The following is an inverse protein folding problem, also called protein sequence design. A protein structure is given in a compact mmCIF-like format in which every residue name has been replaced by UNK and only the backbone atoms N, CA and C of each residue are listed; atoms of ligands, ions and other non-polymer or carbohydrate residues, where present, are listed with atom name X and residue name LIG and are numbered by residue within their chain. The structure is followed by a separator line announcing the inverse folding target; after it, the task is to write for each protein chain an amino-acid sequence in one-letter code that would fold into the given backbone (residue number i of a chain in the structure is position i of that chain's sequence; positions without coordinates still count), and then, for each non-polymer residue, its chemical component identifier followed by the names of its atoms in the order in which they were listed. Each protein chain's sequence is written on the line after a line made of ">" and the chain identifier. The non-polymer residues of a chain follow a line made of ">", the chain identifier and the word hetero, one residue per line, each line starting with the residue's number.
data_IF_987332439292
#
_entry.id   IF_987332439292
#
_cell.length_a   1.000
_cell.length_b   1.000
_cell.length_c   1.000
_cell.angle_alpha   90.00
_cell.angle_beta   90.00
_cell.angle_gamma   90.00
#
_symmetry.space_group_name_H-M   'P 1'
#
loop_
_entity.id
_entity.type
_entity.pdbx_description
1 polymer ?
#
# COMPACT_ATOMS: atom_id res chain seq x y z
N UNK A 1 19.84 -34.09 21.34
CA UNK A 1 19.78 -33.11 20.67
C UNK A 1 18.20 -32.16 20.64
N UNK A 2 18.05 -31.17 20.69
CA UNK A 2 16.70 -30.63 20.58
C UNK A 2 16.23 -30.89 19.62
N UNK A 3 15.43 -31.25 19.21
CA UNK A 3 13.85 -31.27 17.97
C UNK A 3 13.81 -29.41 17.77
N UNK A 4 14.18 -29.09 17.46
CA UNK A 4 13.79 -27.50 17.19
C UNK A 4 12.54 -27.62 16.87
N UNK A 5 11.42 -27.72 17.79
CA UNK A 5 10.12 -27.03 17.76
C UNK A 5 9.41 -26.16 17.67
N UNK A 6 8.88 -25.43 16.51
CA UNK A 6 8.74 -24.14 16.42
C UNK A 6 7.13 -24.23 16.14
N UNK A 7 6.73 -23.12 17.52
CA UNK A 7 5.09 -23.06 17.43
C UNK A 7 5.09 -22.23 16.09
N UNK A 8 3.69 -22.69 15.63
CA UNK A 8 3.16 -21.95 14.68
C UNK A 8 2.96 -20.79 14.67
N UNK A 9 2.22 -20.14 15.39
CA UNK A 9 2.35 -18.97 15.71
C UNK A 9 3.28 -17.76 15.38
N UNK A 10 4.48 -18.32 16.18
CA UNK A 10 5.85 -17.69 15.89
C UNK A 10 6.39 -17.70 14.77
N UNK A 11 6.02 -19.00 14.06
CA UNK A 11 6.63 -19.03 12.53
C UNK A 11 5.72 -18.50 11.70
N UNK A 12 4.68 -17.88 11.72
CA UNK A 12 3.50 -17.28 10.89
C UNK A 12 4.40 -15.70 11.54
N UNK A 13 4.28 -15.29 12.58
CA UNK A 13 4.82 -13.89 12.70
C UNK A 13 6.14 -13.51 12.10
N UNK A 14 6.94 -14.98 11.93
CA UNK A 14 8.30 -14.82 11.49
C UNK A 14 8.33 -14.49 9.84
N UNK A 15 7.42 -15.47 9.13
CA UNK A 15 7.03 -15.33 8.12
C UNK A 15 6.56 -14.60 7.82
N UNK A 16 5.55 -13.41 8.14
CA UNK A 16 4.89 -11.99 8.00
C UNK A 16 6.13 -11.05 8.25
N UNK A 17 6.99 -10.97 9.19
CA UNK A 17 7.81 -10.05 9.22
C UNK A 17 8.76 -10.27 8.04
N UNK A 18 9.14 -11.09 7.67
CA UNK A 18 10.37 -11.84 6.64
C UNK A 18 9.10 -10.87 5.67
N UNK A 19 8.30 -11.56 4.87
CA UNK A 19 7.53 -10.85 3.77
C UNK A 19 7.55 -9.32 3.83
N UNK A 20 6.88 -8.57 5.14
CA UNK A 20 7.23 -6.86 5.14
C UNK A 20 8.60 -6.36 5.50
N UNK A 21 9.62 -7.13 5.73
CA UNK A 21 11.10 -6.87 5.67
C UNK A 21 11.29 -6.84 3.82
N UNK A 22 10.80 -7.85 2.99
CA UNK A 22 11.21 -8.12 1.53
C UNK A 22 10.54 -7.01 1.25
N UNK A 23 9.44 -6.87 1.09
CA UNK A 23 8.91 -5.44 0.58
C UNK A 23 9.84 -3.95 0.50
N UNK A 24 10.18 -3.91 1.91
CA UNK A 24 11.09 -2.69 2.19
C UNK A 24 12.21 -2.35 1.37
N UNK A 25 12.66 -3.42 1.11
CA UNK A 25 14.22 -4.04 0.68
C UNK A 25 14.02 -3.45 -0.80
N UNK A 26 12.52 -3.78 -1.49
CA UNK A 26 12.32 -3.46 -3.29
C UNK A 26 12.95 -2.01 -3.68
N UNK A 27 12.63 -0.75 -2.59
CA UNK A 27 13.05 0.12 -2.76
C UNK A 27 11.65 0.75 -3.87
N UNK A 28 10.90 1.44 -2.66
CA UNK A 28 9.77 1.78 -3.28
C UNK A 28 10.38 3.63 -4.01
N UNK A 29 9.81 3.62 -4.87
CA UNK A 29 10.58 5.11 -5.53
C UNK A 29 9.36 6.07 -4.62
N UNK A 30 10.32 6.95 -4.59
CA UNK A 30 9.45 8.28 -3.92
C UNK A 30 8.22 8.47 -4.79
N UNK A 31 7.43 8.31 -4.35
CA UNK A 31 5.39 8.83 -4.90
C UNK A 31 5.07 7.56 -4.92
N UNK A 32 5.40 6.14 -4.84
CA UNK A 32 4.57 4.79 -4.90
C UNK A 32 3.96 4.84 -3.34
N UNK A 33 2.99 4.26 -3.52
CA UNK A 33 2.53 4.00 -2.10
C UNK A 33 2.42 2.37 -2.54
N UNK A 34 3.04 2.09 -1.50
CA UNK A 34 3.27 0.28 -0.98
C UNK A 34 2.16 -0.41 -1.73
N UNK A 35 1.30 -0.18 -2.33
CA UNK A 35 -0.41 -0.89 -2.43
C UNK A 35 0.00 -1.47 -3.88
N UNK A 36 1.11 -0.94 -4.25
CA UNK A 36 1.31 -1.54 -5.74
C UNK A 36 2.36 -2.83 -6.06
N UNK A 37 3.27 -2.92 -4.79
CA UNK A 37 3.94 -4.27 -4.98
C UNK A 37 3.75 -5.45 -4.98
N UNK A 38 3.17 -6.19 -4.12
CA UNK A 38 2.55 -7.55 -4.49
C UNK A 38 1.12 -7.01 -4.12
N UNK A 39 0.34 -7.52 -4.68
CA UNK A 39 -1.22 -8.01 -4.71
C UNK A 39 -1.66 -9.28 -3.64
N UNK A 40 -0.52 -10.29 -4.13
CA UNK A 40 -0.72 -11.38 -3.32
C UNK A 40 0.92 -12.44 -3.63
N UNK A 41 0.92 -12.54 -2.38
CA UNK A 41 2.04 -13.82 -1.82
C UNK A 41 1.37 -15.34 -1.09
N UNK A 42 1.63 -16.26 -2.22
CA UNK A 42 1.78 -17.46 -1.25
C UNK A 42 3.17 -18.55 -0.82
N UNK A 43 2.86 -18.54 0.39
CA UNK A 43 4.49 -19.56 0.84
C UNK A 43 3.70 -20.86 1.33
N UNK A 44 4.61 -21.95 0.82
CA UNK A 44 3.83 -23.41 0.94
C UNK A 44 5.23 -24.17 1.10
N UNK A 45 4.79 -24.57 2.53
CA UNK A 45 5.66 -25.29 3.41
C UNK A 45 5.51 -26.87 3.95
N UNK A 46 6.23 -27.85 3.20
CA UNK A 46 5.75 -29.16 3.95
C UNK A 46 6.23 -29.67 5.34
N UNK A 47 5.81 -29.63 6.00
CA UNK A 47 6.33 -29.78 7.70
C UNK A 47 5.33 -31.39 8.64
N UNK A 48 6.06 -31.44 9.46
CA UNK A 48 5.41 -32.39 10.48
C UNK A 48 4.87 -31.71 10.92
N UNK A 49 3.63 -31.96 11.65
CA UNK A 49 2.66 -31.25 12.66
C UNK A 49 2.50 -32.13 13.81
N UNK A 50 2.13 -31.55 15.68
CA UNK A 50 2.17 -32.25 16.17
C UNK A 50 1.88 -31.50 17.13
N UNK A 51 0.66 -31.72 18.38
CA UNK A 51 0.51 -31.06 19.60
C UNK A 51 1.81 -31.13 20.57
N UNK A 52 2.29 -29.90 21.11
CA UNK A 52 3.71 -30.22 21.97
C UNK A 52 3.11 -30.02 23.21
N UNK A 53 3.92 -30.51 24.42
CA UNK A 53 3.46 -30.25 26.10
C UNK A 53 2.41 -30.06 26.38
N UNK A 54 2.77 -28.46 25.75
CA UNK A 54 1.73 -27.16 26.73
C UNK A 54 0.02 -26.92 25.95
N UNK A 55 -0.18 -28.16 24.40
CA UNK A 55 -1.26 -27.82 24.12
C UNK A 55 -1.55 -27.25 23.00
N UNK A 56 -0.20 -27.02 22.20
CA UNK A 56 -0.38 -25.59 21.12
C UNK A 56 0.36 -26.48 19.88
N UNK A 57 0.14 -25.75 18.77
CA UNK A 57 0.69 -26.78 17.56
C UNK A 57 1.99 -26.35 17.22
N UNK A 58 2.59 -27.24 16.59
CA UNK A 58 3.89 -26.98 16.69
C UNK A 58 4.50 -27.62 15.17
N UNK A 59 5.33 -26.86 14.64
CA UNK A 59 5.63 -27.68 13.00
C UNK A 59 7.28 -28.12 13.74
N UNK A 60 7.04 -29.29 12.49
CA UNK A 60 8.58 -30.04 12.82
C UNK A 60 9.27 -29.75 11.24
N UNK A 61 10.16 -28.88 11.18
CA UNK A 61 10.57 -29.19 10.18
C UNK A 61 11.49 -30.09 9.33
N UNK A 62 10.85 -30.35 7.93
CA UNK A 62 11.32 -31.38 7.62
C UNK A 62 12.76 -31.82 6.81
N UNK A 63 13.98 -31.85 7.91
CA UNK A 63 15.33 -31.81 7.45
C UNK A 63 15.71 -33.21 7.06
N UNK A 64 16.44 -33.36 6.01
CA UNK A 64 17.10 -34.05 4.79
C UNK A 64 17.80 -35.30 5.73
N UNK A 65 17.98 -35.48 6.86
CA UNK A 65 17.90 -36.27 8.12
C UNK A 65 17.39 -36.87 8.24
N UNK A 66 16.26 -36.77 8.32
CA UNK A 66 15.27 -37.49 8.94
C UNK A 66 14.09 -38.36 8.27
N UNK A 67 14.48 -39.60 8.54
CA UNK A 67 13.36 -40.78 7.89
C UNK A 67 11.78 -40.72 7.79
N UNK A 68 11.40 -39.33 7.45
CA UNK A 68 9.97 -38.84 7.64
C UNK A 68 8.95 -39.66 6.57
N UNK A 69 8.08 -40.50 7.05
CA UNK A 69 7.35 -40.93 6.86
C UNK A 69 6.00 -39.85 5.82
N UNK A 70 6.62 -40.11 4.38
CA UNK A 70 5.31 -39.39 3.34
C UNK A 70 4.24 -39.01 4.03
N UNK A 71 3.30 -40.08 4.51
CA UNK A 71 2.55 -39.96 4.83
C UNK A 71 2.09 -38.93 6.27
N UNK A 72 2.98 -38.76 6.86
CA UNK A 72 2.70 -37.79 7.68
C UNK A 72 2.96 -36.34 8.16
N UNK A 73 2.96 -35.90 6.55
CA UNK A 73 3.53 -34.34 6.12
C UNK A 73 2.37 -33.62 6.22
N UNK A 74 2.06 -32.54 6.74
CA UNK A 74 1.27 -31.64 6.19
C UNK A 74 1.81 -30.52 5.45
N UNK A 75 0.78 -29.96 4.79
CA UNK A 75 0.80 -28.83 3.66
C UNK A 75 0.48 -27.90 4.46
N UNK A 76 0.89 -26.43 4.98
CA UNK A 76 0.81 -25.24 5.23
C UNK A 76 0.98 -24.24 4.30
N UNK A 77 -0.27 -23.82 3.94
CA UNK A 77 0.10 -22.77 2.68
C UNK A 77 -0.48 -20.91 3.44
N UNK A 78 0.34 -20.07 3.27
CA UNK A 78 0.07 -18.54 3.56
C UNK A 78 -0.47 -17.91 2.38
N UNK A 79 -1.41 -17.22 2.93
CA UNK A 79 -1.53 -16.12 1.34
C UNK A 79 -1.49 -14.79 2.01
N UNK A 80 -0.85 -13.80 1.78
CA UNK A 80 -0.51 -12.76 1.91
C UNK A 80 -1.58 -12.38 0.51
N UNK A 81 -2.46 -11.48 1.68
CA UNK A 81 -3.34 -10.48 0.67
C UNK A 81 -3.42 -9.41 1.10
N UNK A 82 -2.99 -7.97 0.49
CA UNK A 82 -3.05 -6.75 0.58
C UNK A 82 -4.30 -5.97 0.69
N UNK A 83 -5.11 -6.38 1.56
CA UNK A 83 -6.55 -5.52 2.18
C UNK A 83 -5.78 -3.79 2.27
N UNK A 84 -6.17 -2.88 1.91
CA UNK A 84 -6.79 -1.79 2.17
C UNK A 84 -6.87 -1.40 3.45
N UNK A 85 -6.00 -1.44 4.41
CA UNK A 85 -5.85 -1.06 5.43
C UNK A 85 -7.23 0.47 5.69
N UNK A 86 -8.63 0.48 6.10
CA UNK A 86 -9.22 1.24 6.29
C UNK A 86 -8.91 2.20 7.59
N UNK A 87 -7.72 2.48 7.89
CA UNK A 87 -6.82 3.33 8.76
C UNK A 87 -7.07 4.47 8.59
N UNK A 88 -7.68 4.91 9.31
CA UNK A 88 -7.98 7.04 9.47
C UNK A 88 -6.40 7.25 9.82
N UNK A 89 -5.65 7.43 9.12
CA UNK A 89 -4.89 9.06 9.02
C UNK A 89 -5.84 10.63 8.15
N UNK A 90 -5.93 11.77 9.28
CA UNK A 90 -6.62 12.48 8.12
C UNK A 90 -4.74 13.16 7.41
N UNK A 91 -5.21 13.22 6.10
CA UNK A 91 -4.18 13.78 5.89
C UNK A 91 -4.93 14.93 5.15
N UNK A 92 -5.39 15.89 5.80
CA UNK A 92 -5.80 17.25 5.84
C UNK A 92 -4.53 18.03 5.23
N UNK A 93 -4.55 18.69 4.05
CA UNK A 93 -4.24 19.56 3.36
C UNK A 93 -3.20 20.93 3.91
N UNK A 94 -1.86 20.23 3.81
CA UNK A 94 -1.16 21.05 4.54
C UNK A 94 -1.40 22.50 4.02
N UNK A 95 -1.28 22.95 2.38
CA UNK A 95 -2.06 24.28 2.00
C UNK A 95 -3.61 24.22 1.77
N UNK A 96 -3.86 25.04 2.00
CA UNK A 96 -5.14 25.63 2.28
C UNK A 96 -5.91 25.88 0.50
N UNK A 97 -7.27 25.33 0.47
CA UNK A 97 -8.11 25.32 -0.98
C UNK A 97 -7.63 27.06 -1.73
N UNK A 98 -8.08 27.85 -0.65
CA UNK A 98 -7.76 28.87 -1.15
C UNK A 98 -6.38 29.78 -1.75
N UNK A 99 -5.42 29.04 -1.21
CA UNK A 99 -4.02 29.41 -1.44
C UNK A 99 -3.60 28.58 -2.79
N UNK A 100 -3.95 27.24 -2.61
CA UNK A 100 -4.01 26.47 -4.20
C UNK A 100 -4.80 27.41 -5.54
N UNK A 101 -5.73 28.19 -5.42
CA UNK A 101 -6.56 28.35 -6.38
C UNK A 101 -6.02 29.95 -6.77
N UNK A 102 -5.47 30.46 -5.44
CA UNK A 102 -4.42 31.88 -5.52
C UNK A 102 -3.39 31.70 -6.53
N UNK A 103 -2.55 30.41 -5.75
CA UNK A 103 -1.08 29.76 -7.15
C UNK A 103 -1.83 29.77 -8.29
N UNK A 104 -2.86 28.88 -8.65
CA UNK A 104 -3.70 28.80 -9.58
C UNK A 104 -3.67 29.89 -10.86
N UNK A 105 -4.82 30.59 -10.45
CA UNK A 105 -4.99 31.71 -10.84
C UNK A 105 -4.09 32.51 -11.39
N UNK A 106 -2.82 32.91 -10.51
CA UNK A 106 -1.42 33.66 -10.85
C UNK A 106 -0.26 33.33 -12.09
N UNK A 107 -0.61 31.89 -12.26
CA UNK A 107 -0.39 31.51 -13.34
C UNK A 107 -0.48 32.18 -14.80
N UNK A 108 0.66 32.10 -15.84
CA UNK A 108 0.67 32.77 -16.93
C UNK A 108 -0.25 32.24 -17.98
N UNK A 109 -0.36 31.19 -18.51
CA UNK A 109 -1.11 30.61 -19.27
C UNK A 109 -2.94 30.37 -19.13
N UNK A 110 -3.57 30.89 -17.51
CA UNK A 110 -4.47 31.01 -17.18
C UNK A 110 -5.08 32.06 -17.47
N UNK A 111 -3.89 33.40 -16.91
CA UNK A 111 -4.23 34.98 -17.57
C UNK A 111 -4.77 34.61 -18.69
N UNK A 112 -3.56 34.50 -19.91
CA UNK A 112 -3.69 34.31 -21.13
C UNK A 112 -5.11 33.68 -21.86
N UNK A 113 -5.43 32.43 -20.80
CA UNK A 113 -6.61 31.86 -21.02
C UNK A 113 -8.04 32.61 -20.78
N UNK A 114 -7.84 33.60 -19.66
CA UNK A 114 -8.92 34.31 -19.40
C UNK A 114 -9.24 35.42 -20.44
N UNK A 115 -7.80 36.33 -20.74
CA UNK A 115 -8.15 36.96 -21.86
C UNK A 115 -8.59 36.35 -23.54
N UNK A 116 -8.58 35.49 -23.40
CA UNK A 116 -8.76 34.84 -24.10
C UNK A 116 -10.71 34.22 -24.36
N UNK A 117 -10.90 33.74 -23.70
CA UNK A 117 -12.38 32.73 -23.01
C UNK A 117 -13.28 33.71 -21.95
N UNK A 118 -12.98 34.82 -21.57
CA UNK A 118 -13.61 35.60 -20.62
C UNK A 118 -13.58 35.09 -19.26
N UNK A 119 -14.60 35.40 -18.23
CA UNK A 119 -14.49 35.00 -17.22
C UNK A 119 -14.31 32.95 -17.08
N UNK A 120 -12.96 32.74 -16.32
CA UNK A 120 -12.81 31.37 -15.90
C UNK A 120 -13.49 31.02 -14.02
N UNK A 121 -14.07 29.88 -13.93
CA UNK A 121 -14.16 29.55 -12.89
C UNK A 121 -13.09 28.42 -12.54
N UNK A 122 -13.23 28.21 -11.28
CA UNK A 122 -12.14 27.81 -10.78
C UNK A 122 -12.49 26.61 -9.43
N UNK A 123 -11.71 25.36 -9.75
CA UNK A 123 -12.67 24.58 -8.40
C UNK A 123 -11.74 23.38 -8.18
N UNK A 124 -10.73 23.69 -6.75
CA UNK A 124 -9.87 22.52 -6.28
C UNK A 124 -10.30 21.87 -4.98
N UNK A 125 -10.04 20.09 -5.45
CA UNK A 125 -10.60 19.09 -4.51
C UNK A 125 -8.98 18.63 -4.29
N UNK A 126 -9.10 18.54 -3.12
CA UNK A 126 -8.08 17.47 -2.88
C UNK A 126 -7.75 15.67 -2.62
N UNK A 127 -7.19 15.48 -3.62
CA UNK A 127 -7.19 13.70 -3.03
C UNK A 127 -6.64 12.61 -1.92
N UNK A 128 -7.20 13.01 -0.97
CA UNK A 128 -6.28 12.95 -0.20
C UNK A 128 -5.07 11.52 0.17
N UNK A 129 -6.14 10.20 -0.94
CA UNK A 129 -5.27 9.32 -1.49
C UNK A 129 -3.78 9.48 -2.02
N UNK A 130 -3.43 10.35 -2.82
CA UNK A 130 -2.41 11.00 -3.53
C UNK A 130 -1.16 11.80 -2.93
N UNK A 131 -2.01 12.57 -2.26
CA UNK A 131 -1.42 13.53 -1.72
C UNK A 131 -1.36 14.77 -2.30
N UNK A 132 -2.09 15.33 -3.27
CA UNK A 132 -2.48 15.64 -4.68
C UNK A 132 -3.82 17.18 -4.57
N UNK A 133 -3.85 18.23 -5.07
CA UNK A 133 -4.15 19.01 -5.09
C UNK A 133 -4.98 19.03 -6.82
N UNK A 134 -6.00 18.84 -7.02
CA UNK A 134 -6.69 18.70 -8.36
C UNK A 134 -7.77 19.77 -8.78
N UNK A 135 -6.72 20.90 -9.70
CA UNK A 135 -7.77 22.23 -10.05
C UNK A 135 -8.21 21.98 -11.56
N UNK A 136 -9.54 22.16 -11.21
CA UNK A 136 -10.31 22.24 -12.66
C UNK A 136 -10.66 23.94 -12.84
N UNK A 137 -10.69 23.77 -14.32
CA UNK A 137 -11.11 25.28 -14.75
C UNK A 137 -11.36 25.55 -15.65
N UNK A 138 -12.77 25.66 -15.69
CA UNK A 138 -14.06 26.13 -16.61
C UNK A 138 -14.12 27.46 -17.35
N UNK A 139 -14.32 26.91 -18.29
CA UNK A 139 -15.48 28.79 -19.11
C UNK A 139 -16.57 28.62 -18.76
N UNK A 140 -17.34 29.95 -18.82
CA UNK A 140 -18.39 30.37 -18.88
C UNK A 140 -19.33 29.27 -19.43
N UNK A 141 -19.04 29.21 -20.33
CA UNK A 141 -19.92 27.47 -20.65
C UNK A 141 -19.84 26.05 -19.80
N UNK A 142 -18.87 26.28 -18.95
CA UNK A 142 -18.91 24.79 -17.99
C UNK A 142 -18.06 23.90 -18.57
N UNK A 143 -17.06 24.47 -19.79
CA UNK A 143 -16.49 23.50 -20.48
C UNK A 143 -14.99 23.47 -19.84
N UNK A 144 -14.51 22.42 -19.83
CA UNK A 144 -13.11 22.26 -18.71
C UNK A 144 -12.14 22.82 -19.94
N UNK A 145 -11.15 23.52 -19.54
CA UNK A 145 -10.41 24.08 -20.63
C UNK A 145 -8.90 23.93 -19.93
N UNK A 146 -8.69 23.79 -18.83
CA UNK A 146 -7.33 23.00 -17.96
C UNK A 146 -7.88 22.06 -16.91
N UNK A 147 -7.01 21.36 -16.53
CA UNK A 147 -7.08 20.78 -15.21
C UNK A 147 -5.46 20.41 -14.43
N UNK A 148 -5.21 20.89 -13.80
CA UNK A 148 -4.27 21.18 -12.88
C UNK A 148 -3.85 19.91 -12.02
N UNK A 149 -2.87 19.23 -11.50
CA UNK A 149 -2.52 18.35 -10.24
C UNK A 149 -0.89 19.32 -9.52
N UNK A 150 -1.35 19.44 -8.64
CA UNK A 150 -0.46 20.07 -7.58
C UNK A 150 0.12 19.21 -6.36
N UNK A 151 1.40 19.19 -6.03
CA UNK A 151 1.43 18.72 -5.01
C UNK A 151 1.31 19.20 -3.55
N UNK A 152 1.08 18.67 -2.40
CA UNK A 152 0.40 19.74 -1.52
C UNK A 152 2.15 19.18 -0.98
N UNK A 153 2.63 21.11 -0.36
CA UNK A 153 4.05 20.82 0.10
C UNK A 153 4.28 21.45 1.37
#
# INVERSE_FOLDING_TARGET
>A
MSEQEIVVEDFIGAVSNSFGTAQKGIGLVEGMQSAMMISEAEVTIKTGMRMNNKGQLALEPVSSASSVQPDALSTLTIRYVAARGEGTDLNTPRTSREDILREVSSREDLTRLQGILGKLDMNADYAKELDLWTVKVTDDRSRVVRVLTIEDK
#
